data_IF_151529730096
#
_entry.id   IF_151529730096
#
_cell.length_a   1.000
_cell.length_b   1.000
_cell.length_c   1.000
_cell.angle_alpha   90.00
_cell.angle_beta   90.00
_cell.angle_gamma   90.00
#
_symmetry.space_group_name_H-M   'P 1'
#
loop_
_entity.id
_entity.type
_entity.pdbx_description
1 polymer ?
#
# COMPACT_ATOMS: atom_id res chain seq x y z
N UNK A 1 -12.54 31.32 -18.76
CA UNK A 1 -13.10 30.60 -19.19
C UNK A 1 -14.50 30.66 -20.25
N UNK A 2 -15.42 31.99 -20.31
CA UNK A 2 -16.21 32.38 -20.97
C UNK A 2 -15.49 31.98 -22.65
N UNK A 3 -14.68 32.88 -23.03
CA UNK A 3 -14.03 32.62 -24.19
C UNK A 3 -13.53 31.64 -24.42
N UNK A 4 -13.05 30.44 -24.10
CA UNK A 4 -13.09 29.21 -24.09
C UNK A 4 -14.01 28.09 -24.19
N UNK A 5 -15.19 28.64 -23.94
CA UNK A 5 -16.62 28.27 -24.15
C UNK A 5 -16.98 28.67 -25.62
N UNK A 6 -16.57 29.79 -25.96
CA UNK A 6 -17.25 30.22 -27.27
C UNK A 6 -16.52 29.78 -28.39
N UNK A 7 -14.94 29.51 -28.15
CA UNK A 7 -14.48 29.07 -28.64
C UNK A 7 -14.11 27.31 -29.23
N UNK A 8 -15.23 26.86 -28.22
CA UNK A 8 -15.53 25.50 -28.17
C UNK A 8 -16.87 25.02 -28.65
N UNK A 9 -17.48 26.29 -28.66
CA UNK A 9 -19.02 25.87 -29.15
C UNK A 9 -19.75 24.98 -28.26
N UNK A 10 -19.14 24.79 -26.78
CA UNK A 10 -19.50 24.52 -25.52
C UNK A 10 -20.01 24.48 -24.53
N UNK A 11 -20.62 24.27 -23.60
CA UNK A 11 -20.86 24.90 -22.33
C UNK A 11 -19.80 24.06 -21.55
N UNK A 12 -18.70 24.67 -20.46
CA UNK A 12 -18.08 23.44 -19.30
C UNK A 12 -19.12 24.31 -18.16
N UNK A 13 -18.94 24.98 -17.40
CA UNK A 13 -19.63 25.11 -16.37
C UNK A 13 -21.43 25.68 -16.28
N UNK A 14 -21.93 24.41 -15.30
CA UNK A 14 -23.29 24.66 -15.26
C UNK A 14 -22.87 25.98 -14.25
N UNK A 15 -23.65 27.23 -14.23
CA UNK A 15 -24.47 28.05 -13.22
C UNK A 15 -25.68 27.71 -12.40
N UNK A 16 -25.40 27.11 -11.18
CA UNK A 16 -26.61 27.51 -10.18
C UNK A 16 -26.89 27.76 -9.01
N UNK A 17 -28.03 28.27 -8.17
CA UNK A 17 -27.50 29.18 -7.35
C UNK A 17 -26.92 28.32 -5.94
N UNK A 18 -26.55 27.16 -5.77
CA UNK A 18 -25.65 25.96 -5.54
C UNK A 18 -24.07 26.18 -6.07
N UNK A 19 -23.37 27.00 -6.31
CA UNK A 19 -22.22 27.18 -7.12
C UNK A 19 -22.12 26.65 -9.06
N UNK A 20 -20.67 27.02 -9.11
CA UNK A 20 -20.37 26.11 -10.50
C UNK A 20 -19.96 24.84 -10.31
N UNK A 21 -20.76 24.15 -11.64
CA UNK A 21 -20.58 22.45 -11.76
C UNK A 21 -20.21 22.20 -13.19
N UNK A 22 -19.33 21.61 -13.08
CA UNK A 22 -18.88 21.02 -14.22
C UNK A 22 -19.84 20.60 -15.49
N UNK A 23 -19.68 20.80 -16.73
CA UNK A 23 -20.64 19.78 -17.20
C UNK A 23 -20.07 18.40 -18.06
N UNK A 24 -20.50 17.48 -18.45
CA UNK A 24 -20.26 16.46 -18.84
C UNK A 24 -18.79 16.99 -19.95
N UNK A 25 -19.28 17.37 -21.10
CA UNK A 25 -17.87 18.58 -21.81
C UNK A 25 -16.74 19.02 -21.15
N UNK A 26 -17.74 19.39 -19.75
CA UNK A 26 -16.52 20.09 -18.86
C UNK A 26 -15.70 18.89 -17.93
N UNK A 27 -16.28 18.13 -17.77
CA UNK A 27 -15.29 16.68 -17.09
C UNK A 27 -14.55 16.19 -18.16
N UNK A 28 -14.63 16.22 -19.27
CA UNK A 28 -14.01 15.33 -20.05
C UNK A 28 -12.94 16.14 -20.54
N UNK A 29 -13.06 17.48 -20.32
CA UNK A 29 -11.93 18.27 -21.01
C UNK A 29 -10.80 18.62 -19.68
N UNK A 30 -11.48 18.50 -18.40
CA UNK A 30 -11.17 18.46 -17.01
C UNK A 30 -10.00 17.55 -17.12
N UNK A 31 -10.31 16.49 -17.69
CA UNK A 31 -9.70 15.06 -17.33
C UNK A 31 -8.37 15.11 -18.44
N UNK A 32 -8.95 15.25 -19.84
CA UNK A 32 -7.76 15.89 -20.54
C UNK A 32 -6.93 16.64 -20.76
N UNK A 33 -6.86 17.64 -19.84
CA UNK A 33 -5.91 18.94 -19.68
C UNK A 33 -5.12 18.34 -18.41
N UNK A 34 -5.69 17.30 -17.44
CA UNK A 34 -4.80 17.00 -16.25
C UNK A 34 -3.76 15.87 -16.81
N UNK A 35 -4.36 14.98 -17.71
CA UNK A 35 -3.01 14.06 -18.32
C UNK A 35 -2.50 15.30 -19.16
N UNK A 36 -2.62 15.82 -20.14
CA UNK A 36 -1.85 16.63 -20.82
C UNK A 36 -0.73 17.50 -19.92
N UNK A 37 -1.08 18.09 -18.59
CA UNK A 37 -0.25 18.43 -17.99
C UNK A 37 0.47 17.74 -16.92
N UNK A 38 -0.01 16.14 -16.71
CA UNK A 38 0.87 15.27 -16.65
C UNK A 38 2.11 14.95 -17.73
N UNK A 39 1.65 15.08 -18.73
CA UNK A 39 2.71 14.66 -19.88
C UNK A 39 3.88 15.31 -20.20
N UNK A 40 3.24 16.69 -20.18
CA UNK A 40 4.03 18.15 -19.62
C UNK A 40 5.40 18.16 -18.67
N UNK A 41 4.57 17.59 -17.71
CA UNK A 41 5.51 17.93 -16.41
C UNK A 41 6.55 16.54 -16.71
N UNK A 42 6.02 15.62 -17.09
CA UNK A 42 6.94 14.27 -17.43
C UNK A 42 7.93 15.08 -18.41
N UNK A 43 7.61 15.39 -19.87
CA UNK A 43 8.25 15.73 -20.52
C UNK A 43 9.49 16.80 -20.42
N UNK A 44 9.25 17.48 -19.44
CA UNK A 44 9.71 18.92 -18.92
C UNK A 44 11.21 18.35 -18.30
N UNK A 45 10.74 17.53 -17.72
CA UNK A 45 11.53 16.64 -16.62
C UNK A 45 12.39 15.76 -17.25
N UNK A 46 12.29 15.37 -18.40
CA UNK A 46 13.21 14.55 -19.24
C UNK A 46 14.28 15.22 -19.97
N UNK A 47 13.42 16.62 -20.38
CA UNK A 47 14.47 17.64 -20.91
C UNK A 47 15.38 18.15 -20.47
N UNK A 48 15.18 18.24 -19.12
CA UNK A 48 16.24 18.57 -17.87
C UNK A 48 16.82 17.69 -17.40
N UNK A 49 16.54 16.27 -17.33
CA UNK A 49 17.66 15.20 -17.27
C UNK A 49 18.49 14.57 -18.01
N UNK A 50 18.18 15.10 -19.42
CA UNK A 50 19.55 15.07 -20.36
C UNK A 50 21.15 15.93 -20.52
N UNK A 51 20.57 17.10 -19.48
CA UNK A 51 21.94 17.56 -18.81
C UNK A 51 22.79 17.09 -17.79
N UNK A 52 22.17 15.98 -17.24
CA UNK A 52 23.09 14.81 -15.72
C UNK A 52 22.88 14.05 -16.22
N UNK A 53 23.86 13.11 -16.80
CA UNK A 53 23.59 11.29 -16.30
C UNK A 53 23.97 11.31 -15.08
N UNK A 54 23.13 10.96 -14.70
CA UNK A 54 22.95 10.31 -13.31
C UNK A 54 22.49 8.60 -13.15
N UNK A 55 23.93 8.39 -12.88
CA UNK A 55 24.21 6.98 -12.16
C UNK A 55 24.45 6.25 -10.77
N UNK A 56 23.40 5.66 -10.92
CA UNK A 56 23.66 5.24 -9.32
C UNK A 56 22.51 4.08 -9.08
N UNK A 57 22.67 3.75 -7.96
CA UNK A 57 21.54 2.30 -7.70
C UNK A 57 20.92 2.92 -6.02
N UNK A 58 19.74 2.53 -6.34
CA UNK A 58 18.93 2.48 -5.16
C UNK A 58 18.37 1.07 -4.37
N UNK A 59 18.48 0.49 -2.96
CA UNK A 59 18.39 -0.51 -2.38
C UNK A 59 17.59 -0.59 -1.65
N UNK A 60 16.27 -1.07 -1.80
CA UNK A 60 15.31 -1.38 -1.56
C UNK A 60 14.75 -2.25 -0.80
N UNK A 61 14.82 -2.60 0.69
CA UNK A 61 13.42 -3.53 1.44
C UNK A 61 12.53 -3.58 1.88
N UNK A 62 11.54 -4.19 1.70
CA UNK A 62 10.31 -4.29 1.93
C UNK A 62 9.91 -5.92 1.96
N UNK A 63 8.73 -5.74 2.59
CA UNK A 63 7.73 -6.83 2.36
C UNK A 63 6.99 -7.26 1.42
N UNK A 64 6.93 -8.35 0.48
CA UNK A 64 6.07 -9.13 -0.65
C UNK A 64 4.91 -8.31 -0.98
N UNK A 65 4.37 -8.29 -0.09
CA UNK A 65 2.76 -7.41 -0.51
C UNK A 65 3.09 -5.81 -0.91
N UNK A 66 4.03 -5.16 -0.40
CA UNK A 66 4.42 -3.90 -1.20
C UNK A 66 5.05 -3.77 -2.18
N UNK A 67 6.16 -4.89 -2.49
CA UNK A 67 6.54 -4.92 -3.26
C UNK A 67 6.05 -5.14 -4.56
N UNK A 68 4.91 -6.07 -4.58
CA UNK A 68 4.12 -6.37 -5.77
C UNK A 68 3.17 -5.71 -6.08
N UNK A 69 2.22 -5.13 -5.39
CA UNK A 69 1.49 -4.04 -5.42
C UNK A 69 1.61 -2.71 -6.00
N UNK A 70 3.07 -2.25 -5.17
CA UNK A 70 3.05 -0.86 -5.22
C UNK A 70 4.70 -0.26 -6.22
N UNK A 71 5.43 -0.96 -6.05
CA UNK A 71 7.20 -0.95 -6.28
C UNK A 71 7.30 -1.08 -8.13
N UNK A 72 6.04 -1.91 -8.38
CA UNK A 72 5.96 -2.03 -10.39
C UNK A 72 5.94 -0.70 -10.92
N UNK A 73 4.70 -0.11 -10.53
CA UNK A 73 4.35 1.37 -11.14
C UNK A 73 5.26 1.95 -10.81
N UNK A 74 5.65 2.07 -9.61
CA UNK A 74 6.22 3.53 -9.20
C UNK A 74 7.93 3.43 -10.01
N UNK A 75 8.18 2.31 -10.39
CA UNK A 75 9.41 1.82 -10.76
C UNK A 75 9.29 2.42 -12.24
N UNK A 76 8.43 2.14 -12.72
CA UNK A 76 8.08 2.45 -14.05
C UNK A 76 7.88 4.05 -14.00
N UNK A 77 7.41 4.61 -13.41
CA UNK A 77 7.57 6.38 -13.47
C UNK A 77 8.86 6.85 -12.73
N UNK A 78 9.44 6.00 -12.15
CA UNK A 78 10.56 6.91 -11.64
C UNK A 78 11.84 6.80 -13.22
N UNK A 79 11.66 5.57 -13.80
CA UNK A 79 12.97 5.34 -14.76
C UNK A 79 12.67 6.64 -15.74
N UNK A 80 11.66 7.17 -16.35
CA UNK A 80 11.32 8.39 -17.10
C UNK A 80 12.39 9.24 -16.70
N UNK A 81 12.29 9.83 -15.45
CA UNK A 81 13.18 10.88 -15.11
C UNK A 81 14.89 10.23 -14.90
N UNK A 82 15.08 8.99 -14.51
CA UNK A 82 16.58 8.47 -13.79
C UNK A 82 16.42 7.80 -14.73
N UNK A 83 16.90 7.02 -15.75
CA UNK A 83 17.07 5.75 -16.71
C UNK A 83 18.03 5.18 -16.42
N UNK A 84 19.14 5.67 -16.10
CA UNK A 84 20.46 4.98 -15.54
C UNK A 84 20.32 4.71 -14.20
N UNK A 85 19.46 4.84 -13.55
CA UNK A 85 19.58 4.46 -12.06
C UNK A 85 19.29 3.18 -12.02
N UNK A 86 20.14 2.61 -11.19
CA UNK A 86 19.72 0.82 -11.30
C UNK A 86 18.74 0.88 -9.91
N UNK A 87 17.81 -0.50 -9.89
CA UNK A 87 16.55 -0.61 -8.71
C UNK A 87 17.24 -1.52 -8.02
N UNK A 88 17.10 -1.88 -6.59
CA UNK A 88 17.83 -3.38 -6.43
C UNK A 88 16.53 -3.47 -5.25
N UNK A 89 15.42 -3.73 -5.75
CA UNK A 89 13.83 -3.86 -4.82
C UNK A 89 13.73 -5.84 -3.99
N UNK A 90 14.17 -5.80 -2.87
CA UNK A 90 14.07 -6.88 -2.04
C UNK A 90 12.88 -7.46 -1.79
N UNK A 91 12.42 -8.32 -1.42
CA UNK A 91 11.16 -8.66 -0.63
C UNK A 91 11.87 -9.92 0.80
N UNK A 92 11.55 -9.39 1.85
CA UNK A 92 12.10 -9.60 2.94
C UNK A 92 11.08 -9.65 4.26
N UNK A 93 11.61 -10.09 5.49
CA UNK A 93 10.66 -10.10 6.40
C UNK A 93 10.93 -9.09 7.46
N UNK A 94 10.14 -8.86 8.27
CA UNK A 94 9.84 -7.13 8.88
C UNK A 94 11.60 -7.42 9.65
N UNK A 95 12.10 -8.07 10.32
CA UNK A 95 13.27 -7.72 11.30
C UNK A 95 14.12 -7.86 10.59
N UNK A 96 14.70 -8.58 8.66
CA UNK A 96 15.60 -8.61 8.04
C UNK A 96 15.74 -7.44 7.47
N UNK A 97 14.49 -6.74 7.18
CA UNK A 97 14.13 -4.95 6.78
C UNK A 97 15.22 -3.97 7.46
N UNK A 98 14.68 -4.26 8.97
CA UNK A 98 15.18 -3.19 9.33
C UNK A 98 16.53 -3.76 9.76
N UNK A 99 17.12 -4.91 9.80
CA UNK A 99 18.65 -5.34 9.88
C UNK A 99 19.09 -4.78 8.52
N UNK A 100 18.58 -4.49 7.50
CA UNK A 100 19.28 -4.01 6.55
C UNK A 100 19.37 -2.60 6.32
N UNK A 101 18.85 -1.71 6.94
CA UNK A 101 18.74 -0.17 6.98
C UNK A 101 19.70 -0.12 8.45
N UNK A 102 19.72 -0.98 9.17
CA UNK A 102 20.72 -0.27 10.47
C UNK A 102 21.83 -1.41 9.97
N UNK A 103 22.29 -1.74 8.59
CA UNK A 103 23.70 -1.93 8.38
C UNK A 103 24.00 -1.49 7.14
N UNK A 104 22.95 -0.48 6.46
CA UNK A 104 23.11 0.32 5.49
C UNK A 104 22.94 -0.47 3.96
N UNK A 105 22.57 -2.06 4.13
CA UNK A 105 22.55 -2.40 3.09
C UNK A 105 21.34 -2.32 2.19
N UNK A 106 20.07 -1.38 2.48
CA UNK A 106 19.50 -0.62 1.73
C UNK A 106 19.13 0.30 2.29
N UNK A 107 18.63 1.79 1.30
CA UNK A 107 18.80 2.96 1.52
C UNK A 107 17.31 3.14 2.05
N UNK A 108 16.55 2.66 1.73
CA UNK A 108 15.25 2.70 2.47
C UNK A 108 14.43 1.67 2.23
N UNK A 109 13.33 1.41 3.36
CA UNK A 109 12.62 0.25 3.95
C UNK A 109 11.32 0.66 3.62
N UNK A 110 10.68 -0.32 3.45
CA UNK A 110 9.10 -0.35 3.63
C UNK A 110 8.21 -1.08 4.45
N UNK A 111 8.11 -0.93 5.91
CA UNK A 111 7.76 -2.25 7.17
C UNK A 111 6.54 -1.65 7.40
N UNK A 112 6.23 -2.57 8.65
CA UNK A 112 5.28 -1.67 9.75
C UNK A 112 6.58 -0.92 10.41
N UNK A 113 5.88 -0.04 11.64
CA UNK A 113 6.52 1.18 12.19
C UNK A 113 6.56 1.07 13.50
N UNK A 114 5.93 -0.12 14.25
CA UNK A 114 5.93 -0.60 15.24
C UNK A 114 7.28 -0.60 15.87
N UNK A 115 7.53 -0.45 17.17
CA UNK A 115 8.93 -0.77 17.68
C UNK A 115 10.25 -0.81 17.46
N UNK A 116 10.21 0.71 16.20
CA UNK A 116 11.58 0.44 15.61
C UNK A 116 12.69 0.70 16.51
N UNK A 117 13.73 0.31 16.01
CA UNK A 117 15.02 0.96 16.81
C UNK A 117 15.39 2.29 16.80
N UNK A 118 16.18 2.84 17.83
CA UNK A 118 16.15 4.11 18.02
C UNK A 118 17.83 4.57 16.99
N UNK A 119 17.92 3.56 16.34
CA UNK A 119 18.71 3.72 15.22
C UNK A 119 18.03 4.41 13.35
N UNK A 120 17.07 4.17 13.73
CA UNK A 120 16.12 4.34 12.76
C UNK A 120 14.80 5.81 12.66
N UNK A 121 14.49 6.12 11.86
CA UNK A 121 13.26 6.87 11.44
C UNK A 121 12.47 6.86 10.42
N UNK A 122 11.09 7.42 10.76
CA UNK A 122 10.37 7.20 10.31
C UNK A 122 10.10 8.27 8.99
N UNK A 123 10.39 8.07 8.08
CA UNK A 123 9.90 9.59 7.08
C UNK A 123 8.48 10.05 6.85
N UNK A 124 7.87 8.98 6.47
CA UNK A 124 6.40 8.88 6.58
C UNK A 124 5.85 7.73 7.09
N UNK A 125 4.57 7.66 7.59
CA UNK A 125 3.46 6.84 7.93
C UNK A 125 2.14 6.73 7.32
N UNK A 126 1.26 5.47 7.43
CA UNK A 126 -0.05 5.26 6.77
C UNK A 126 -1.05 4.15 7.87
N UNK A 127 -1.87 4.40 7.88
CA UNK A 127 -2.86 3.43 8.58
C UNK A 127 -3.06 2.12 7.58
N UNK A 128 -2.69 1.00 8.07
CA UNK A 128 -3.34 -0.10 7.48
C UNK A 128 -3.67 -1.51 8.09
N UNK A 129 -4.75 -0.90 8.39
CA UNK A 129 -5.75 -2.31 9.70
C UNK A 129 -5.63 -3.31 9.52
N UNK A 130 -5.67 -4.47 10.21
CA UNK A 130 -5.38 -5.47 10.07
C UNK A 130 -7.25 -5.86 10.11
N UNK A 131 -7.32 -7.04 9.19
CA UNK A 131 -8.75 -7.68 9.38
C UNK A 131 -8.77 -9.16 8.75
N UNK A 132 -10.21 -9.47 8.71
CA UNK A 132 -10.43 -10.99 8.32
C UNK A 132 -10.33 -10.65 6.34
N UNK A 133 -9.35 -11.94 5.99
CA UNK A 133 -10.24 -11.81 4.38
C UNK A 133 -10.47 -13.07 4.09
N UNK A 134 -11.56 -13.16 3.29
CA UNK A 134 -12.05 -14.43 3.17
C UNK A 134 -12.56 -14.60 1.91
N UNK A 135 -13.53 -15.31 1.70
CA UNK A 135 -14.42 -15.54 0.01
C UNK A 135 -15.16 -14.78 0.01
N UNK A 136 -16.20 -14.41 -0.64
CA UNK A 136 -17.50 -13.80 -0.74
C UNK A 136 -18.45 -14.54 -0.22
N UNK A 137 -18.32 -16.23 -0.38
CA UNK A 137 -19.49 -16.81 0.07
C UNK A 137 -19.39 -17.28 2.23
N UNK A 138 -18.04 -16.41 2.45
CA UNK A 138 -17.82 -17.02 4.07
C UNK A 138 -18.72 -16.43 4.87
N UNK A 139 -19.40 -16.96 5.95
CA UNK A 139 -20.56 -16.65 6.88
C UNK A 139 -20.31 -14.93 7.24
N UNK A 140 -19.16 -14.70 7.31
CA UNK A 140 -18.52 -13.04 7.70
C UNK A 140 -18.42 -12.39 6.40
N UNK A 141 -18.36 -12.90 5.59
CA UNK A 141 -18.51 -11.55 4.54
C UNK A 141 -19.52 -10.55 4.20
N UNK A 142 -20.94 -10.80 4.83
CA UNK A 142 -21.94 -9.59 4.67
C UNK A 142 -21.27 -9.03 6.44
N UNK A 143 -21.08 -9.48 7.32
CA UNK A 143 -20.70 -8.92 8.43
C UNK A 143 -20.40 -7.56 8.22
N UNK A 144 -20.91 -6.35 8.79
CA UNK A 144 -20.51 -5.04 8.82
C UNK A 144 -19.50 -4.42 10.10
N UNK A 145 -19.76 -5.34 11.00
CA UNK A 145 -18.96 -5.29 12.08
C UNK A 145 -18.43 -6.70 12.79
N UNK A 146 -17.01 -7.16 12.61
CA UNK A 146 -15.71 -7.77 12.82
C UNK A 146 -15.53 -7.87 14.20
N UNK A 147 -15.95 -9.16 15.25
CA UNK A 147 -15.46 -8.79 16.39
C UNK A 147 -14.00 -9.86 16.35
N UNK A 148 -13.31 -9.97 16.77
CA UNK A 148 -12.32 -11.28 17.15
C UNK A 148 -12.23 -12.79 17.79
N UNK A 149 -13.50 -12.74 18.33
CA UNK A 149 -14.41 -13.88 18.80
C UNK A 149 -15.33 -14.39 17.92
N UNK A 150 -15.73 -13.71 16.46
CA UNK A 150 -16.60 -13.98 15.53
C UNK A 150 -15.69 -14.87 14.82
N UNK A 151 -14.28 -14.54 14.79
CA UNK A 151 -13.24 -15.44 14.04
C UNK A 151 -13.22 -16.99 14.67
N UNK A 152 -13.39 -17.27 15.77
CA UNK A 152 -12.37 -18.59 16.49
C UNK A 152 -13.14 -19.67 15.81
N UNK A 153 -14.08 -19.61 15.51
CA UNK A 153 -15.34 -20.95 14.97
C UNK A 153 -14.83 -21.14 13.91
N UNK A 154 -14.06 -20.77 12.93
CA UNK A 154 -13.88 -20.94 11.58
C UNK A 154 -12.21 -21.38 11.33
N UNK A 155 -12.26 -22.18 10.52
CA UNK A 155 -10.25 -22.56 10.02
C UNK A 155 -9.89 -21.20 9.55
N UNK A 156 -8.77 -21.38 10.02
CA UNK A 156 -7.86 -20.27 10.01
C UNK A 156 -6.64 -20.72 9.18
N UNK A 157 -6.03 -19.90 7.56
CA UNK A 157 -4.67 -19.75 7.10
C UNK A 157 -4.46 -19.00 7.85
N UNK A 158 -2.76 -18.72 8.04
CA UNK A 158 -1.57 -18.21 8.57
C UNK A 158 -0.68 -17.99 7.73
N UNK A 159 -0.23 -16.76 7.19
CA UNK A 159 0.81 -16.24 6.89
C UNK A 159 1.73 -16.47 8.11
N UNK A 160 3.25 -16.88 7.99
CA UNK A 160 3.66 -16.76 9.21
C UNK A 160 4.16 -15.39 10.24
N UNK A 161 4.31 -14.36 8.96
CA UNK A 161 3.76 -12.73 9.63
C UNK A 161 2.37 -12.41 10.57
N UNK A 162 2.13 -12.67 9.81
CA UNK A 162 0.46 -12.83 10.72
C UNK A 162 0.61 -13.95 12.40
N UNK A 163 0.94 -14.83 11.95
CA UNK A 163 1.54 -15.93 13.24
C UNK A 163 2.35 -15.46 14.09
N UNK A 164 2.81 -14.21 14.00
CA UNK A 164 4.49 -13.77 15.04
C UNK A 164 3.00 -12.12 15.62
N UNK A 165 2.25 -11.93 14.65
CA UNK A 165 1.41 -10.96 15.06
C UNK A 165 0.39 -10.99 16.18
N UNK A 166 -0.13 -12.49 15.62
CA UNK A 166 -0.99 -13.38 16.58
C UNK A 166 -0.44 -13.87 18.25
N UNK A 167 0.76 -14.21 18.09
CA UNK A 167 1.30 -14.52 19.50
C UNK A 167 1.52 -13.54 20.08
N UNK A 168 1.82 -12.12 19.32
CA UNK A 168 2.31 -11.19 20.73
C UNK A 168 0.50 -9.98 20.95
N UNK A 169 -0.30 -10.63 20.06
CA UNK A 169 -1.73 -10.58 20.68
C UNK A 169 -2.14 -11.26 22.01
N UNK A 170 -1.58 -13.10 21.78
CA UNK A 170 -1.89 -13.34 22.80
C UNK A 170 -0.94 -13.00 24.02
N UNK A 171 -0.09 -12.64 24.24
CA UNK A 171 0.40 -12.20 25.22
C UNK A 171 0.07 -10.83 26.07
N UNK A 172 -0.14 -9.77 25.01
CA UNK A 172 -0.74 -8.07 25.18
C UNK A 172 -1.90 -8.25 26.29
N UNK A 173 -2.36 -8.86 25.19
CA UNK A 173 -4.60 -9.26 25.67
C UNK A 173 -4.31 -10.55 27.35
N UNK A 174 -3.68 -11.17 27.91
CA UNK A 174 -3.62 -12.31 28.97
C UNK A 174 -4.22 -13.36 28.79
N UNK A 175 -4.41 -13.52 27.51
CA UNK A 175 -5.86 -14.23 27.04
C UNK A 175 -4.67 -15.66 27.05
N UNK A 176 -5.74 -16.59 27.77
CA UNK A 176 -5.20 -17.80 27.57
C UNK A 176 -6.52 -18.55 26.51
N UNK A 177 -6.83 -17.43 25.95
CA UNK A 177 -7.77 -17.77 24.68
C UNK A 177 -7.19 -17.99 23.29
N UNK A 178 -7.19 -19.05 23.28
CA UNK A 178 -6.82 -20.10 22.08
C UNK A 178 -5.76 -19.84 21.83
N UNK A 179 -5.23 -21.69 22.53
CA UNK A 179 -4.76 -21.92 21.15
C UNK A 179 -5.62 -22.48 20.16
N UNK A 180 -5.21 -20.99 18.84
CA UNK A 180 -5.55 -20.60 17.41
C UNK A 180 -4.31 -21.90 17.32
N UNK A 181 -4.62 -23.10 16.59
CA UNK A 181 -4.09 -24.01 15.97
C UNK A 181 -4.03 -23.62 14.31
N UNK A 182 -3.15 -22.94 13.62
CA UNK A 182 -3.85 -22.31 11.99
C UNK A 182 -3.70 -23.72 11.27
N UNK A 183 -5.23 -23.92 11.01
CA UNK A 183 -5.27 -25.09 9.95
C UNK A 183 -4.10 -25.82 9.18
N UNK A 184 -3.65 -24.48 8.74
CA UNK A 184 -2.80 -24.34 7.18
C UNK A 184 -1.93 -23.26 7.58
N UNK A 185 -0.37 -22.99 7.24
CA UNK A 185 0.53 -22.16 7.44
C UNK A 185 1.04 -22.06 6.29
N UNK A 186 0.66 -20.92 5.51
CA UNK A 186 1.88 -20.65 4.11
C UNK A 186 2.26 -19.32 3.85
N UNK A 187 3.66 -19.58 3.69
CA UNK A 187 4.41 -18.56 3.05
C UNK A 187 3.74 -17.63 1.91
N UNK A 188 3.59 -17.72 0.92
CA UNK A 188 2.57 -17.34 -0.11
C UNK A 188 1.38 -16.58 -0.50
N UNK A 189 1.21 -15.40 -0.45
CA UNK A 189 0.07 -14.91 -0.36
C UNK A 189 -0.87 -15.19 -1.43
N UNK A 190 -0.03 -15.35 -2.72
CA UNK A 190 -0.84 -16.10 -3.68
C UNK A 190 -1.60 -17.28 -3.33
N UNK A 191 -0.84 -18.24 -2.81
CA UNK A 191 -1.24 -19.57 -2.41
C UNK A 191 -2.90 -19.28 -1.87
N UNK A 192 -2.28 -18.20 -0.66
CA UNK A 192 -3.48 -17.87 0.26
C UNK A 192 -4.60 -17.45 -0.02
N UNK A 193 -4.19 -16.43 -1.23
CA UNK A 193 -5.44 -16.26 -1.65
C UNK A 193 -6.37 -17.46 -2.67
N UNK A 194 -5.92 -17.87 -3.45
CA UNK A 194 -6.37 -19.17 -4.08
C UNK A 194 -7.14 -19.88 -3.28
N UNK A 195 -6.25 -20.39 -2.55
CA UNK A 195 -7.00 -21.18 -0.86
C UNK A 195 -8.29 -20.87 -0.39
N UNK A 196 -8.58 -19.54 -0.43
CA UNK A 196 -9.57 -19.16 0.15
C UNK A 196 -10.79 -18.57 -0.80
N UNK A 197 -10.51 -18.72 -2.02
CA UNK A 197 -11.46 -19.08 -3.25
C UNK A 197 -12.26 -20.57 -2.96
N UNK A 198 -11.03 -21.74 -3.11
CA UNK A 198 -11.63 -22.75 -2.76
C UNK A 198 -11.87 -23.46 -2.05
N UNK A 199 -11.87 -22.81 -0.50
CA UNK A 199 -12.18 -23.09 0.74
C UNK A 199 -13.23 -22.18 1.64
N UNK A 200 -14.47 -21.77 1.07
CA UNK A 200 -15.20 -20.71 1.39
C UNK A 200 -15.72 -20.87 2.96
N UNK A 201 -14.73 -21.98 3.49
CA UNK A 201 -15.37 -21.88 5.37
C UNK A 201 -13.56 -21.23 5.98
N UNK A 202 -12.70 -21.22 5.21
CA UNK A 202 -11.48 -20.73 5.71
C UNK A 202 -11.16 -19.05 5.77
N UNK A 203 -10.75 -18.52 6.64
CA UNK A 203 -10.52 -17.03 6.40
C UNK A 203 -8.89 -16.91 6.85
N UNK A 204 -8.48 -15.87 6.82
CA UNK A 204 -6.81 -15.12 7.39
C UNK A 204 -7.31 -14.12 7.47
N UNK A 205 -5.84 -13.56 9.03
CA UNK A 205 -6.11 -12.39 9.39
C UNK A 205 -4.92 -11.79 8.17
N UNK A 206 -5.20 -10.57 7.89
CA UNK A 206 -3.76 -9.41 6.94
C UNK A 206 -4.36 -8.57 6.74
N UNK A 207 -3.82 -7.15 6.14
CA UNK A 207 -3.97 -6.28 5.84
C UNK A 207 -4.50 -6.57 4.51
N UNK A 208 -5.49 -4.83 4.01
CA UNK A 208 -6.44 -5.39 2.81
C UNK A 208 -5.12 -4.89 1.46
N UNK A 209 -3.94 -4.23 1.79
CA UNK A 209 -2.87 -4.21 0.86
C UNK A 209 -2.52 -5.37 -0.12
N UNK A 210 -2.61 -6.32 0.39
CA UNK A 210 -2.45 -7.88 0.08
C UNK A 210 -3.89 -8.46 -1.58
N UNK A 211 -4.70 -7.76 -1.48
CA UNK A 211 -5.77 -8.37 -2.13
C UNK A 211 -6.39 -7.36 -2.71
N UNK A 212 -5.74 -5.82 -2.97
CA UNK A 212 -6.55 -4.81 -3.51
C UNK A 212 -7.00 -5.04 -5.06
N UNK A 213 -6.44 -5.62 -5.92
CA UNK A 213 -7.36 -6.21 -6.89
C UNK A 213 -8.71 -6.78 -6.66
N UNK A 214 -7.89 -8.24 -6.17
CA UNK A 214 -9.75 -9.44 -5.82
C UNK A 214 -10.66 -8.63 -5.11
N UNK A 215 -10.34 -7.90 -3.80
CA UNK A 215 -11.20 -7.10 -3.42
C UNK A 215 -11.93 -5.89 -4.51
N UNK A 216 -11.39 -5.42 -4.95
CA UNK A 216 -12.32 -4.76 -6.25
C UNK A 216 -12.64 -5.36 -6.93
N UNK A 217 -12.43 -6.21 -7.57
CA UNK A 217 -13.23 -7.24 -7.97
C UNK A 217 -14.32 -8.51 -7.54
N UNK A 218 -14.24 -8.07 -6.37
CA UNK A 218 -15.39 -8.97 -5.11
C UNK A 218 -15.21 -10.21 -5.47
N UNK A 219 -13.59 -10.83 -5.40
CA UNK A 219 -13.16 -11.95 -5.74
C UNK A 219 -12.81 -12.42 -4.03
N UNK A 220 -13.11 -11.42 -3.48
CA UNK A 220 -12.59 -11.73 -2.09
C UNK A 220 -12.93 -10.73 -1.41
N UNK A 221 -13.47 -10.88 0.14
CA UNK A 221 -13.60 -9.65 1.19
C UNK A 221 -12.90 -9.51 1.81
N UNK A 222 -12.33 -8.73 2.48
CA UNK A 222 -11.71 -7.59 3.62
C UNK A 222 -12.87 -6.96 4.43
N UNK A 223 -12.84 -7.57 5.69
CA UNK A 223 -13.54 -6.56 6.78
C UNK A 223 -12.54 -6.49 7.94
N UNK A 224 -12.60 -5.51 8.06
CA UNK A 224 -11.51 -4.87 9.39
C UNK A 224 -12.23 -5.50 10.89
N UNK A 225 -11.50 -6.11 11.47
CA UNK A 225 -11.51 -6.75 12.74
C UNK A 225 -11.83 -5.15 14.09
N UNK A 226 -12.97 -5.16 14.82
CA UNK A 226 -13.14 -4.76 15.75
C UNK A 226 -11.92 -4.64 16.99
N UNK A 227 -10.32 -4.42 16.96
CA UNK A 227 -9.49 -4.50 17.93
C UNK A 227 -8.59 -4.18 18.04
N UNK A 228 -8.27 -3.03 19.18
CA UNK A 228 -7.18 -2.20 19.00
C UNK A 228 -5.90 -2.37 18.00
N UNK A 229 -5.56 -3.77 18.83
CA UNK A 229 -4.08 -3.97 17.67
C UNK A 229 -4.11 -4.16 16.59
N UNK A 230 -5.63 -4.68 16.07
CA UNK A 230 -5.86 -4.80 14.78
C UNK A 230 -6.05 -3.29 13.84
N UNK A 231 -6.33 -2.59 14.78
CA UNK A 231 -6.94 -0.87 13.96
C UNK A 231 -5.59 -0.32 13.55
N UNK A 232 -4.68 -0.16 15.19
CA UNK A 232 -3.22 0.31 14.77
C UNK A 232 -2.43 0.19 14.45
N UNK A 233 -2.09 -0.53 12.95
CA UNK A 233 -1.41 -1.26 12.28
C UNK A 233 -0.82 0.12 11.53
N UNK A 234 0.38 0.16 11.35
CA UNK A 234 0.59 1.52 10.53
C UNK A 234 2.04 0.93 9.32
N UNK A 235 1.93 0.94 8.82
CA UNK A 235 3.14 1.17 7.69
C UNK A 235 3.93 2.56 7.25
N UNK A 236 5.06 2.52 6.62
CA UNK A 236 5.70 3.67 6.82
C UNK A 236 7.08 3.13 6.06
N UNK A 237 7.29 4.62 5.44
CA UNK A 237 9.19 4.24 5.19
C UNK A 237 9.61 4.73 5.92
N UNK A 238 10.85 3.76 6.49
CA UNK A 238 11.89 3.97 7.55
C UNK A 238 13.27 3.90 6.87
N UNK A 239 14.06 4.39 7.30
CA UNK A 239 15.32 4.97 7.15
C UNK A 239 16.42 5.11 8.29
N UNK A 240 17.47 4.43 8.08
CA UNK A 240 18.70 5.00 9.24
C UNK A 240 18.56 6.67 8.95
N UNK A 241 18.97 7.30 10.71
CA UNK A 241 18.56 8.47 10.66
C UNK A 241 20.11 8.88 10.21
N UNK A 242 20.73 8.48 10.22
CA UNK A 242 22.30 8.58 9.60
C UNK A 242 21.85 8.83 7.98
N UNK A 243 21.39 8.31 7.48
CA UNK A 243 21.46 8.32 6.14
C UNK A 243 20.93 9.15 5.60
N UNK A 244 21.71 9.39 4.12
CA UNK A 244 21.83 10.94 3.03
C UNK A 244 21.53 10.84 2.19
N UNK A 245 20.13 10.39 1.70
CA UNK A 245 19.65 10.03 0.50
C UNK A 245 20.23 10.99 -0.45
N UNK A 246 20.45 10.24 -1.61
CA UNK A 246 20.70 10.66 -3.28
C UNK A 246 19.10 11.78 -3.59
N UNK A 247 19.37 12.81 -4.17
CA UNK A 247 18.06 13.62 -4.83
C UNK A 247 17.23 12.53 -5.65
N UNK A 248 17.95 11.54 -6.16
CA UNK A 248 17.21 10.46 -7.08
C UNK A 248 16.42 9.38 -6.31
N UNK A 249 17.09 9.09 -4.71
CA UNK A 249 16.35 8.41 -3.64
C UNK A 249 15.18 8.99 -2.89
N UNK A 250 14.96 10.76 -3.10
CA UNK A 250 14.24 11.26 -2.52
C UNK A 250 13.32 11.41 -3.43
N UNK A 251 13.65 11.80 -4.70
CA UNK A 251 12.18 11.53 -5.52
C UNK A 251 11.88 10.15 -5.66
N UNK A 252 12.48 8.84 -5.12
CA UNK A 252 11.72 7.47 -5.60
C UNK A 252 10.60 7.60 -3.86
N UNK A 253 11.01 8.06 -3.02
CA UNK A 253 10.97 7.95 -1.63
C UNK A 253 9.18 8.97 -1.97
N UNK A 254 9.37 10.27 -2.90
CA UNK A 254 8.23 10.74 -2.94
C UNK A 254 7.03 9.96 -4.11
N UNK A 255 7.26 9.35 -4.76
CA UNK A 255 6.54 8.96 -5.56
C UNK A 255 5.96 7.27 -4.79
N UNK A 256 6.78 6.85 -3.94
CA UNK A 256 6.08 5.96 -2.98
C UNK A 256 4.88 6.45 -2.11
N UNK A 257 5.34 7.97 -1.20
CA UNK A 257 4.94 8.68 -0.35
C UNK A 257 3.34 8.65 -1.17
N UNK A 258 3.59 9.13 -2.24
CA UNK A 258 1.99 9.32 -2.80
C UNK A 258 1.13 8.19 -3.28
N UNK A 259 1.85 7.09 -3.58
CA UNK A 259 0.95 5.60 -3.74
C UNK A 259 0.53 5.14 -2.53
N UNK A 260 1.41 4.79 -1.36
CA UNK A 260 0.59 4.92 -0.05
C UNK A 260 -0.35 5.96 0.82
N UNK A 261 -0.52 7.16 0.28
CA UNK A 261 -1.35 8.16 0.63
C UNK A 261 -2.43 7.80 0.17
N UNK A 262 -2.56 6.75 -1.29
CA UNK A 262 -4.03 6.79 -2.05
C UNK A 262 -4.49 5.47 -1.39
N UNK A 263 -4.12 4.71 -0.39
CA UNK A 263 -4.59 3.51 0.18
C UNK A 263 -4.58 3.38 1.59
N UNK A 264 -4.16 4.75 2.13
CA UNK A 264 -4.17 5.30 3.54
C UNK A 264 -5.94 5.23 3.82
N UNK A 265 -6.60 3.70 4.94
CA UNK A 265 -7.50 3.64 4.88
C UNK A 265 -8.49 4.83 6.24
N UNK A 266 -7.60 5.63 6.68
CA UNK A 266 -8.18 6.45 7.46
C UNK A 266 -8.83 7.77 7.12
N UNK A 267 -9.10 7.55 5.68
CA UNK A 267 -10.12 8.86 4.87
C UNK A 267 -11.20 8.29 4.46
#
# INVERSE_FOLDING_TARGET
>A
IQKLEDNLQVKLFNRSSKGLELTDEGISLFQHLSQQNKNNKIFMSELKSKQSITVGEIKISTGETFAVHFLAPIIFKFRFKYPDVKIKALSKKPENILDDLITNKSDFGISFTRDLPKTLKIITEYSFPMGIMCSPHHKLANKEEIFLNDCLDFPMLFHPGTLTFWNKIQREVGIKLYSINPNLIANSLAFIKNYLLEDPSCLTFFTNIGAIKEINNKELIFRKVNHKLFLNNQVGIIMSKNARPKPYTEYFISLVTEELKKVDTNK
#
